data_IF_483602096883
#
_entry.id   IF_483602096883
#
_cell.length_a   1.000
_cell.length_b   1.000
_cell.length_c   1.000
_cell.angle_alpha   90.00
_cell.angle_beta   90.00
_cell.angle_gamma   90.00
#
_symmetry.space_group_name_H-M   'P 1'
#
loop_
_entity.id
_entity.type
_entity.pdbx_description
1 polymer ?
#
# COMPACT_ATOMS: atom_id res chain seq x y z
N UNK A 1 12.36 21.75 29.76
CA UNK A 1 11.47 20.62 29.35
C UNK A 1 10.38 20.36 29.92
N UNK A 2 9.78 20.94 29.41
CA UNK A 2 7.69 20.90 29.74
C UNK A 2 7.71 19.66 29.07
N UNK A 3 6.53 18.91 29.93
CA UNK A 3 5.79 17.50 29.37
C UNK A 3 4.74 17.85 28.90
N UNK A 4 4.40 17.16 28.01
CA UNK A 4 2.93 17.46 26.76
C UNK A 4 2.62 16.04 27.05
N UNK A 5 1.47 15.40 26.30
CA UNK A 5 0.63 14.65 26.74
C UNK A 5 0.90 14.43 24.57
N UNK A 6 0.86 12.76 24.79
CA UNK A 6 0.82 12.23 23.20
C UNK A 6 0.13 11.39 23.22
N UNK A 7 -0.86 11.53 21.96
CA UNK A 7 -1.64 10.93 21.64
C UNK A 7 -1.39 10.27 20.14
N UNK A 8 -1.30 8.80 20.35
CA UNK A 8 -0.89 7.41 19.18
C UNK A 8 -2.36 7.74 18.55
N UNK A 9 -2.55 7.43 17.45
CA UNK A 9 -3.52 7.00 16.66
C UNK A 9 -3.68 5.58 16.22
N UNK A 10 -4.78 5.00 15.81
CA UNK A 10 -4.70 3.30 15.15
C UNK A 10 -3.78 3.45 13.86
N UNK A 11 -3.51 4.61 13.34
CA UNK A 11 -2.92 4.73 11.84
C UNK A 11 -1.20 5.15 12.10
N UNK A 12 -0.80 5.12 13.68
CA UNK A 12 0.41 5.28 14.06
C UNK A 12 0.85 6.93 14.14
N UNK A 13 -0.15 7.85 13.70
CA UNK A 13 0.18 9.06 13.61
C UNK A 13 0.13 9.84 14.76
N UNK A 14 0.97 11.01 15.31
CA UNK A 14 1.39 11.06 16.30
C UNK A 14 0.81 12.84 16.39
N UNK A 15 -0.14 13.10 17.59
CA UNK A 15 -0.13 14.61 17.95
C UNK A 15 -0.25 14.88 19.18
N UNK A 16 1.18 15.65 19.59
CA UNK A 16 1.13 15.86 21.46
C UNK A 16 0.21 17.40 21.40
N UNK A 17 -0.22 17.31 22.69
CA UNK A 17 -1.21 18.52 23.11
C UNK A 17 -0.35 19.92 22.94
N UNK A 18 -1.11 20.85 22.85
CA UNK A 18 -0.57 22.02 22.80
C UNK A 18 -0.20 22.84 23.61
N UNK A 19 -0.70 22.15 24.85
CA UNK A 19 -0.70 22.51 26.31
C UNK A 19 0.07 21.35 26.92
N UNK A 20 1.27 21.93 27.69
CA UNK A 20 2.25 21.21 28.76
C UNK A 20 1.33 20.59 29.56
N UNK A 21 1.09 19.47 29.85
CA UNK A 21 0.67 18.48 31.42
C UNK A 21 1.70 19.12 32.59
N UNK A 22 2.78 19.53 32.60
CA UNK A 22 3.81 20.11 33.25
C UNK A 22 4.98 21.02 32.62
N UNK A 23 4.68 22.19 33.40
CA UNK A 23 5.93 23.13 32.53
C UNK A 23 6.97 22.87 33.95
N UNK A 24 8.23 23.37 33.10
CA UNK A 24 9.45 23.40 33.89
C UNK A 24 9.59 24.64 34.39
N UNK A 25 10.64 24.85 35.09
CA UNK A 25 11.08 26.33 36.18
C UNK A 25 11.19 27.14 35.15
N UNK A 26 11.94 27.08 33.76
CA UNK A 26 12.17 28.07 32.47
C UNK A 26 10.99 28.30 32.24
N UNK A 27 10.12 27.78 31.97
CA UNK A 27 8.32 28.30 31.68
C UNK A 27 7.42 28.97 32.45
N UNK A 28 7.68 28.12 34.04
CA UNK A 28 7.42 28.82 35.02
C UNK A 28 7.98 30.65 35.23
N UNK A 29 8.97 30.34 34.67
CA UNK A 29 9.91 31.85 35.40
C UNK A 29 9.31 32.62 33.92
N UNK A 30 9.66 32.76 32.94
CA UNK A 30 8.98 33.04 31.95
C UNK A 30 7.08 33.66 32.28
N UNK A 31 6.35 32.84 32.64
CA UNK A 31 4.62 32.89 32.85
C UNK A 31 5.05 34.09 33.78
N UNK A 32 5.91 33.72 34.52
CA UNK A 32 6.24 34.92 36.05
C UNK A 32 6.63 36.55 35.86
N UNK A 33 7.23 36.93 34.38
CA UNK A 33 7.75 37.91 34.11
C UNK A 33 9.17 37.64 34.35
N UNK A 34 9.80 36.29 35.38
CA UNK A 34 10.67 36.61 35.76
C UNK A 34 11.89 36.45 34.35
N UNK A 35 11.84 35.55 33.78
CA UNK A 35 12.40 34.92 32.73
C UNK A 35 12.36 35.65 31.27
N UNK A 36 13.40 36.23 30.32
CA UNK A 36 13.12 36.59 29.47
C UNK A 36 12.13 35.78 28.21
N UNK A 37 12.77 35.06 27.94
CA UNK A 37 12.23 33.82 26.50
C UNK A 37 11.40 32.33 27.55
N UNK A 38 10.32 31.70 26.59
CA UNK A 38 9.60 30.72 27.23
C UNK A 38 10.45 29.42 26.34
N UNK A 39 9.99 28.79 27.46
CA UNK A 39 10.69 27.00 26.62
C UNK A 39 9.76 26.60 25.67
N UNK A 40 10.99 26.34 24.77
CA UNK A 40 10.39 25.63 23.38
C UNK A 40 10.49 23.64 23.52
N UNK A 41 11.23 23.52 24.66
CA UNK A 41 11.57 22.06 24.75
C UNK A 41 10.94 21.04 24.89
N UNK A 42 9.99 20.51 23.84
CA UNK A 42 9.02 19.52 24.33
C UNK A 42 9.45 18.06 24.77
N UNK A 43 9.15 17.61 26.08
CA UNK A 43 8.99 15.99 26.37
C UNK A 43 7.95 15.37 26.50
N UNK A 44 7.85 13.99 25.90
CA UNK A 44 6.88 12.95 26.11
C UNK A 44 7.03 11.76 27.12
N UNK A 45 6.31 11.61 27.81
CA UNK A 45 6.24 10.37 29.12
C UNK A 45 5.40 9.17 28.65
N UNK A 46 6.13 8.40 28.82
CA UNK A 46 5.21 6.53 28.52
C UNK A 46 3.81 6.87 28.91
N UNK A 47 3.76 7.49 30.34
CA UNK A 47 2.67 7.23 30.95
C UNK A 47 1.32 8.52 30.79
N UNK A 48 1.68 9.60 30.03
CA UNK A 48 1.03 10.47 29.30
C UNK A 48 0.72 10.65 28.29
N UNK A 49 1.06 9.14 27.56
CA UNK A 49 0.89 8.83 25.89
C UNK A 49 -0.90 7.79 26.43
N UNK A 50 -1.51 8.32 25.51
CA UNK A 50 -2.59 7.43 25.30
C UNK A 50 -2.71 7.13 23.29
N UNK A 51 -3.08 5.64 23.42
CA UNK A 51 -3.15 5.30 22.43
C UNK A 51 -4.83 5.24 22.06
N UNK A 52 -5.01 5.96 21.07
CA UNK A 52 -6.32 5.78 20.80
C UNK A 52 -6.83 5.01 19.69
N UNK A 53 -8.10 4.21 19.77
CA UNK A 53 -8.18 3.41 18.66
C UNK A 53 -8.97 3.91 17.09
N UNK A 54 -9.36 5.00 17.53
CA UNK A 54 -9.34 5.76 15.98
C UNK A 54 -8.52 5.89 15.37
N UNK A 55 -8.74 6.37 14.04
CA UNK A 55 -7.67 7.16 13.10
C UNK A 55 -7.76 8.54 13.11
N UNK A 56 -6.39 9.55 12.97
CA UNK A 56 -6.37 11.01 12.94
C UNK A 56 -7.21 11.26 11.73
N UNK A 57 -7.75 12.48 11.69
CA UNK A 57 -8.57 13.49 10.93
C UNK A 57 -7.70 13.19 9.72
N UNK A 58 -6.37 13.89 9.20
CA UNK A 58 -6.06 13.54 8.35
C UNK A 58 -5.98 11.90 7.27
N UNK A 59 -6.14 11.06 8.15
CA UNK A 59 -6.31 9.70 7.66
C UNK A 59 -7.34 9.69 7.17
N UNK A 60 -8.57 9.97 8.08
CA UNK A 60 -9.87 10.06 7.60
C UNK A 60 -10.63 10.54 6.57
N UNK A 61 -10.09 11.59 6.40
CA UNK A 61 -10.33 12.52 5.10
C UNK A 61 -9.55 11.85 3.94
N UNK A 62 -8.95 11.59 4.22
CA UNK A 62 -7.64 10.97 2.77
C UNK A 62 -8.77 9.38 2.66
N UNK A 63 -9.13 8.72 3.39
CA UNK A 63 -9.86 7.19 3.61
C UNK A 63 -11.09 8.04 2.44
N UNK A 64 -12.02 9.19 3.46
CA UNK A 64 -13.32 9.17 2.69
C UNK A 64 -13.19 9.66 1.13
N UNK A 65 -11.84 10.88 0.28
CA UNK A 65 -11.62 11.28 -0.04
C UNK A 65 -11.30 9.91 -1.87
N UNK A 66 -10.54 8.65 -1.11
CA UNK A 66 -10.40 7.62 -1.92
C UNK A 66 -11.40 6.44 -1.72
N UNK A 67 -12.63 6.52 -1.05
CA UNK A 67 -13.68 5.84 -0.88
C UNK A 67 -14.71 6.31 -1.77
N UNK A 68 -14.52 7.87 -1.64
CA UNK A 68 -15.26 8.41 -2.80
C UNK A 68 -15.02 8.30 -4.63
N UNK A 69 -13.53 8.06 -4.93
CA UNK A 69 -12.82 8.34 -6.39
C UNK A 69 -13.52 6.44 -6.28
N UNK A 70 -12.99 5.97 -5.56
CA UNK A 70 -13.91 4.31 -5.90
C UNK A 70 -14.95 4.06 -6.47
N UNK A 71 -16.13 4.89 -5.51
CA UNK A 71 -17.04 4.66 -6.09
C UNK A 71 -17.67 5.51 -7.02
N UNK A 72 -17.13 6.06 -7.43
CA UNK A 72 -16.92 7.25 -8.84
C UNK A 72 -16.48 6.18 -10.49
N UNK A 73 -15.32 5.48 -9.69
CA UNK A 73 -14.72 4.71 -10.72
C UNK A 73 -15.75 3.18 -11.11
N UNK A 74 -16.28 2.97 -9.70
CA UNK A 74 -17.63 1.72 -9.96
C UNK A 74 -18.49 2.24 -10.57
N UNK A 75 -19.18 3.21 -10.53
CA UNK A 75 -20.26 3.46 -11.39
C UNK A 75 -19.84 3.88 -12.91
N UNK A 76 -18.40 4.10 -13.19
CA UNK A 76 -17.90 4.57 -14.98
C UNK A 76 -17.85 2.74 -15.44
N UNK A 77 -17.20 1.76 -14.56
CA UNK A 77 -17.50 0.78 -15.35
C UNK A 77 -18.85 0.62 -15.00
N UNK A 78 -19.78 0.76 -14.11
CA UNK A 78 -20.77 -0.15 -14.39
C UNK A 78 -21.70 0.39 -15.59
N UNK A 79 -21.74 2.01 -15.75
CA UNK A 79 -22.12 2.68 -17.12
C UNK A 79 -21.32 1.60 -18.55
N UNK A 80 -20.41 1.75 -18.39
CA UNK A 80 -19.19 0.92 -19.85
C UNK A 80 -20.09 -0.20 -20.13
N UNK A 81 -20.30 -1.20 -18.98
CA UNK A 81 -20.62 -2.91 -19.04
C UNK A 81 -21.86 -2.47 -19.39
N UNK A 82 -22.68 -1.57 -18.62
CA UNK A 82 -23.98 -1.72 -19.76
C UNK A 82 -24.21 -0.65 -20.56
N UNK A 83 -23.21 -0.35 -21.22
CA UNK A 83 -23.25 0.38 -22.51
C UNK A 83 -22.73 -1.15 -23.74
N UNK A 84 -21.60 -1.58 -23.33
CA UNK A 84 -21.35 -3.06 -24.09
C UNK A 84 -21.93 -3.85 -24.22
N UNK A 85 -23.13 -4.30 -22.60
CA UNK A 85 -24.35 -5.43 -23.40
C UNK A 85 -25.36 -4.71 -23.81
N UNK A 86 -25.90 -3.59 -23.90
CA UNK A 86 -26.58 -2.90 -24.60
C UNK A 86 -26.23 -3.06 -26.50
N UNK A 87 -25.06 -2.74 -26.75
CA UNK A 87 -24.41 -3.04 -27.86
C UNK A 87 -23.98 -3.69 -28.55
N UNK A 88 -23.44 -4.99 -27.90
CA UNK A 88 -22.96 -5.88 -27.84
C UNK A 88 -23.63 -7.48 -27.92
N UNK A 89 -24.56 -7.56 -27.32
CA UNK A 89 -25.07 -8.81 -25.64
C UNK A 89 -24.35 -9.07 -25.12
N UNK A 90 -24.76 -9.82 -24.05
CA UNK A 90 -23.69 -10.06 -23.06
C UNK A 90 -22.56 -10.45 -22.28
N UNK A 91 -22.00 -9.33 -22.11
CA UNK A 91 -20.42 -9.08 -22.26
C UNK A 91 -20.32 -10.11 -20.18
N UNK A 92 -19.46 -10.84 -20.54
CA UNK A 92 -19.53 -11.65 -19.53
C UNK A 92 -18.88 -11.24 -18.17
N UNK A 93 -19.68 -11.64 -17.23
CA UNK A 93 -19.83 -10.85 -15.60
C UNK A 93 -18.67 -11.40 -15.34
N UNK A 94 -18.05 -12.42 -15.21
CA UNK A 94 -16.98 -12.87 -14.46
C UNK A 94 -15.27 -11.45 -13.93
N UNK A 95 -16.06 -10.85 -12.82
CA UNK A 95 -14.97 -10.44 -12.08
C UNK A 95 -15.29 -11.90 -11.34
N UNK A 96 -13.60 -12.42 -11.75
CA UNK A 96 -13.15 -13.55 -11.15
C UNK A 96 -12.48 -12.38 -9.53
N UNK A 97 -13.15 -13.10 -8.80
CA UNK A 97 -12.58 -12.49 -7.33
C UNK A 97 -11.67 -13.97 -7.42
N UNK A 98 -10.44 -13.62 -7.63
CA UNK A 98 -9.25 -14.23 -7.02
C UNK A 98 -9.46 -14.24 -5.51
N UNK A 99 -9.94 -14.89 -5.23
CA UNK A 99 -9.78 -15.72 -3.95
C UNK A 99 -7.92 -16.54 -4.10
N UNK A 100 -7.14 -16.28 -3.60
CA UNK A 100 -5.74 -16.19 -3.83
C UNK A 100 -5.68 -17.69 -2.89
N UNK A 101 -5.88 -18.77 -3.00
CA UNK A 101 -6.15 -20.22 -2.28
C UNK A 101 -4.99 -21.07 -3.06
N UNK A 102 -3.96 -21.12 -1.77
CA UNK A 102 -2.43 -21.93 -2.19
C UNK A 102 -3.17 -23.27 -2.11
N UNK A 103 -3.24 -24.23 -3.19
CA UNK A 103 -2.28 -25.53 -2.87
C UNK A 103 -2.10 -26.32 -4.24
N UNK A 104 -0.77 -26.62 -4.87
CA UNK A 104 0.03 -27.92 -4.53
C UNK A 104 -1.27 -28.79 -4.99
N UNK A 105 -0.69 -29.40 -6.05
CA UNK A 105 0.50 -30.06 -7.02
C UNK A 105 0.76 -30.71 -8.32
N UNK A 106 0.91 -31.33 -8.75
CA UNK A 106 1.68 -32.80 -9.35
C UNK A 106 1.22 -32.11 -11.12
N UNK A 107 3.35 -31.54 -11.17
CA UNK A 107 3.65 -32.54 -12.89
C UNK A 107 3.58 -33.65 -13.11
N UNK A 108 3.47 -34.81 -14.02
CA UNK A 108 4.71 -35.58 -14.64
C UNK A 108 5.51 -35.18 -15.83
N UNK A 109 6.70 -35.53 -15.73
CA UNK A 109 7.58 -35.74 -16.51
C UNK A 109 7.16 -36.08 -18.25
N UNK A 110 7.63 -35.64 -19.08
CA UNK A 110 8.68 -36.47 -20.35
C UNK A 110 9.37 -36.18 -21.61
N UNK A 111 10.59 -36.24 -21.19
CA UNK A 111 11.49 -37.00 -22.21
C UNK A 111 12.30 -36.00 -22.96
N UNK A 112 13.19 -36.03 -22.87
CA UNK A 112 14.14 -35.86 -24.06
C UNK A 112 14.20 -36.79 -25.16
N UNK A 113 14.53 -35.86 -26.61
CA UNK A 113 14.04 -36.57 -28.05
C UNK A 113 14.58 -35.50 -29.34
N UNK A 114 15.60 -35.81 -29.64
CA UNK A 114 16.41 -35.14 -30.67
C UNK A 114 15.87 -34.58 -31.64
N UNK A 115 16.74 -33.50 -32.27
CA UNK A 115 16.78 -33.37 -33.78
C UNK A 115 15.37 -33.44 -34.79
N UNK A 116 15.11 -32.28 -35.22
CA UNK A 116 15.26 -31.46 -36.94
C UNK A 116 15.37 -30.29 -36.94
N UNK A 117 15.69 -29.71 -38.05
CA UNK A 117 15.85 -28.30 -38.52
C UNK A 117 14.72 -28.71 -39.52
N UNK A 118 13.32 -27.81 -38.74
CA UNK A 118 12.45 -27.14 -39.54
C UNK A 118 12.70 -25.78 -38.85
N UNK A 119 12.85 -24.71 -40.03
CA UNK A 119 12.85 -23.33 -39.19
C UNK A 119 11.19 -23.50 -39.67
N UNK A 120 10.37 -23.49 -38.33
CA UNK A 120 8.88 -23.34 -38.29
C UNK A 120 8.86 -21.52 -38.59
N UNK A 121 7.70 -21.06 -38.87
CA UNK A 121 7.50 -19.72 -38.75
C UNK A 121 6.67 -19.61 -37.23
N UNK A 122 7.92 -18.78 -36.82
CA UNK A 122 7.90 -18.75 -35.17
C UNK A 122 6.47 -18.15 -34.86
N UNK A 123 6.03 -18.42 -34.26
CA UNK A 123 4.70 -17.91 -33.07
C UNK A 123 5.21 -16.48 -32.41
N UNK A 124 4.67 -15.72 -32.46
CA UNK A 124 5.03 -13.66 -32.81
C UNK A 124 5.38 -13.72 -30.71
N UNK A 125 4.68 -15.02 -30.36
CA UNK A 125 4.94 -15.21 -28.63
C UNK A 125 6.24 -15.62 -28.42
N UNK A 126 6.86 -16.98 -29.49
CA UNK A 126 7.77 -17.60 -29.25
C UNK A 126 9.24 -16.55 -29.40
N UNK A 127 9.17 -15.56 -29.97
CA UNK A 127 10.20 -14.98 -30.61
C UNK A 127 10.26 -13.88 -29.10
N UNK A 128 9.45 -13.42 -28.79
CA UNK A 128 8.95 -12.53 -27.73
C UNK A 128 9.91 -13.19 -26.48
N UNK A 129 9.50 -14.09 -25.92
CA UNK A 129 9.84 -14.88 -25.39
C UNK A 129 11.33 -15.21 -25.48
N UNK A 130 12.02 -16.05 -26.40
CA UNK A 130 13.19 -16.35 -26.87
C UNK A 130 13.96 -14.61 -27.14
N UNK A 131 13.43 -13.75 -27.33
CA UNK A 131 14.28 -12.28 -26.75
C UNK A 131 14.45 -11.43 -25.56
N UNK A 132 13.24 -12.36 -24.96
CA UNK A 132 13.81 -11.73 -23.11
C UNK A 132 14.10 -12.64 -22.35
N UNK A 133 14.60 -14.61 -22.37
CA UNK A 133 15.41 -15.20 -22.69
C UNK A 133 17.02 -14.64 -22.52
N UNK A 134 17.08 -14.51 -24.10
CA UNK A 134 18.56 -13.90 -24.93
C UNK A 134 18.96 -12.09 -23.55
N UNK A 135 18.06 -12.06 -23.05
CA UNK A 135 18.65 -10.35 -22.52
C UNK A 135 18.85 -10.38 -21.69
N UNK A 136 20.03 -9.43 -21.35
CA UNK A 136 21.34 -9.69 -20.13
C UNK A 136 21.04 -9.87 -18.91
N UNK A 137 19.81 -9.44 -18.89
CA UNK A 137 19.14 -9.93 -17.62
C UNK A 137 17.98 -10.99 -17.23
N UNK A 138 18.28 -12.00 -18.15
CA UNK A 138 17.23 -12.82 -18.21
C UNK A 138 17.60 -13.69 -17.21
N UNK A 139 18.74 -13.76 -16.54
CA UNK A 139 19.59 -14.18 -15.29
C UNK A 139 18.59 -13.73 -13.89
N UNK A 140 17.91 -12.82 -14.09
CA UNK A 140 17.24 -11.66 -12.84
C UNK A 140 15.52 -12.54 -13.12
N UNK A 141 15.17 -12.67 -13.92
CA UNK A 141 13.68 -13.49 -14.14
C UNK A 141 13.65 -15.18 -13.85
N UNK A 142 14.84 -15.82 -13.33
CA UNK A 142 15.19 -17.19 -12.78
C UNK A 142 15.50 -16.84 -11.64
N UNK A 143 15.28 -15.66 -10.31
CA UNK A 143 15.89 -15.89 -8.80
C UNK A 143 13.95 -16.36 -8.68
N UNK A 144 14.07 -17.49 -8.73
CA UNK A 144 12.64 -17.78 -7.77
C UNK A 144 12.68 -19.38 -8.25
N UNK A 145 14.05 -19.71 -7.18
CA UNK A 145 13.89 -21.63 -6.71
C UNK A 145 15.39 -21.74 -6.54
N UNK A 146 15.48 -20.79 -4.91
CA UNK A 146 16.47 -21.68 -4.01
C UNK A 146 16.00 -21.47 -2.87
N UNK A 147 15.44 -22.70 -2.47
CA UNK A 147 15.57 -23.43 -1.31
C UNK A 147 14.96 -24.73 -1.47
#
# INVERSE_FOLDING_TARGET
MCNHSKIIFRCNHVRVSEKPVRICLVQSDYISGVGSEACDEVRSHPLITVRRPSECGYCTDKRSRLDQTLKEAKALIAGVKATLKGSYGMVVDEIVEVDVDVTTEEAPDHEVGEERDIVPELDPVQEFLRKKLAAKDAHLMMLGNQI
#
